data_IF_074792069427
#
_entry.id   IF_074792069427
#
_cell.length_a   1.000
_cell.length_b   1.000
_cell.length_c   1.000
_cell.angle_alpha   90.00
_cell.angle_beta   90.00
_cell.angle_gamma   90.00
#
_symmetry.space_group_name_H-M   'P 1'
#
loop_
_entity.id
_entity.type
_entity.pdbx_description
1 polymer ?
#
# COMPACT_ATOMS: atom_id res chain seq x y z
N UNK A 1 49.47 3.22 -31.90
CA UNK A 1 48.82 2.37 -31.04
C UNK A 1 47.71 2.81 -30.61
N UNK A 2 46.22 2.69 -31.23
CA UNK A 2 45.19 3.25 -30.96
C UNK A 2 44.65 2.21 -29.90
N UNK A 3 44.83 3.15 -28.49
CA UNK A 3 44.05 2.25 -27.70
C UNK A 3 42.01 2.54 -27.28
N UNK A 4 41.48 1.91 -28.21
CA UNK A 4 40.44 1.46 -28.14
C UNK A 4 39.83 1.00 -26.95
N UNK A 5 39.56 1.54 -25.51
CA UNK A 5 38.86 1.08 -24.64
C UNK A 5 37.53 1.01 -24.93
N UNK A 6 36.84 -0.17 -25.00
CA UNK A 6 35.54 -0.35 -25.19
C UNK A 6 34.89 -0.11 -23.68
N UNK A 7 34.06 0.78 -23.20
CA UNK A 7 33.27 0.80 -21.78
C UNK A 7 32.97 -0.28 -22.24
N UNK A 8 32.21 -1.01 -21.27
CA UNK A 8 31.57 -2.01 -20.81
C UNK A 8 30.29 -1.47 -20.65
N UNK A 9 29.59 -1.76 -21.79
CA UNK A 9 28.15 -1.63 -21.72
C UNK A 9 27.37 -2.46 -20.75
N UNK A 10 26.74 -1.18 -19.41
CA UNK A 10 26.27 -1.15 -18.46
C UNK A 10 24.98 -1.87 -19.33
N UNK A 11 24.94 -3.26 -18.76
CA UNK A 11 23.48 -4.18 -19.42
C UNK A 11 22.40 -3.59 -17.98
N UNK A 12 21.29 -3.00 -18.68
CA UNK A 12 20.82 -1.98 -17.52
C UNK A 12 19.64 -3.60 -17.12
N UNK A 13 19.78 -3.62 -15.76
CA UNK A 13 19.00 -4.13 -14.60
C UNK A 13 17.01 -4.21 -15.34
N UNK A 14 16.70 -4.72 -15.70
CA UNK A 14 15.44 -5.47 -15.50
C UNK A 14 14.33 -5.08 -14.44
N UNK A 15 13.56 -4.69 -14.97
CA UNK A 15 12.08 -4.85 -13.36
C UNK A 15 11.64 -6.51 -13.34
N UNK A 16 11.82 -7.01 -12.28
CA UNK A 16 11.11 -8.47 -12.32
C UNK A 16 10.14 -8.01 -11.07
N UNK A 17 9.37 -8.56 -11.53
CA UNK A 17 8.43 -9.18 -10.21
C UNK A 17 8.61 -10.82 -9.76
N UNK A 18 8.68 -10.72 -8.33
CA UNK A 18 8.84 -12.44 -7.72
C UNK A 18 8.12 -12.32 -7.10
N UNK A 19 7.33 -13.81 -6.74
CA UNK A 19 6.19 -14.18 -5.64
C UNK A 19 6.84 -15.42 -4.45
N UNK A 20 7.02 -15.45 -3.89
CA UNK A 20 8.19 -16.33 -3.17
C UNK A 20 7.36 -16.86 -2.09
N UNK A 21 6.97 -17.60 -1.52
CA UNK A 21 6.79 -18.91 0.47
C UNK A 21 7.10 -18.89 0.93
N UNK A 22 6.03 -18.18 2.17
CA UNK A 22 6.84 -18.41 3.73
C UNK A 22 6.71 -19.49 4.22
N UNK A 23 7.63 -20.39 4.81
CA UNK A 23 7.83 -21.70 5.00
C UNK A 23 6.54 -22.08 6.32
N UNK A 24 5.58 -21.48 7.01
CA UNK A 24 4.63 -21.26 7.63
C UNK A 24 3.30 -21.32 6.71
N UNK A 25 2.96 -20.79 5.15
CA UNK A 25 2.29 -20.41 4.46
C UNK A 25 1.92 -18.98 3.91
N UNK A 26 1.47 -18.85 3.11
CA UNK A 26 1.40 -17.66 2.17
C UNK A 26 2.56 -17.33 1.70
N UNK A 27 2.43 -16.03 1.04
CA UNK A 27 3.37 -15.68 -0.43
C UNK A 27 4.05 -14.02 0.23
N UNK A 28 5.09 -13.94 -0.14
CA UNK A 28 5.71 -12.64 -0.03
C UNK A 28 6.06 -12.30 -1.61
N UNK A 29 5.88 -10.70 -1.87
CA UNK A 29 5.82 -10.67 -3.33
C UNK A 29 6.70 -9.20 -3.14
N UNK A 30 7.41 -8.86 -4.42
CA UNK A 30 8.16 -7.75 -4.47
C UNK A 30 8.75 -7.29 -5.94
N UNK A 31 8.55 -6.28 -6.42
CA UNK A 31 9.45 -6.15 -7.38
C UNK A 31 10.96 -5.49 -7.03
N UNK A 32 11.93 -6.33 -8.19
CA UNK A 32 13.30 -5.81 -7.62
C UNK A 32 14.02 -5.65 -9.15
N UNK A 33 14.94 -4.72 -9.06
CA UNK A 33 15.71 -4.36 -9.99
C UNK A 33 16.92 -5.77 -9.94
N UNK A 34 17.22 -6.48 -11.61
CA UNK A 34 17.91 -7.69 -11.19
C UNK A 34 18.35 -7.69 -12.74
N UNK A 35 19.65 -8.23 -12.82
CA UNK A 35 20.33 -9.06 -14.13
C UNK A 35 19.97 -10.13 -15.02
N UNK A 36 19.15 -10.62 -13.67
CA UNK A 36 18.27 -12.38 -14.22
C UNK A 36 17.16 -12.55 -13.37
N UNK A 37 16.34 -13.65 -13.77
CA UNK A 37 15.37 -13.84 -13.19
C UNK A 37 15.91 -14.67 -11.50
N UNK A 38 17.03 -15.89 -12.06
CA UNK A 38 17.58 -16.26 -10.42
C UNK A 38 18.52 -14.64 -9.40
N UNK A 39 19.00 -14.05 -9.88
CA UNK A 39 19.11 -12.87 -9.16
C UNK A 39 18.28 -12.12 -8.59
N UNK A 40 17.04 -11.59 -9.81
CA UNK A 40 15.90 -11.12 -9.10
C UNK A 40 15.11 -12.12 -7.58
N UNK A 41 15.11 -13.31 -7.78
CA UNK A 41 14.69 -14.50 -6.88
C UNK A 41 15.57 -14.31 -5.46
N UNK A 42 16.70 -14.16 -5.67
CA UNK A 42 18.09 -14.44 -4.53
C UNK A 42 17.55 -12.89 -3.78
N UNK A 43 17.40 -11.56 -4.56
CA UNK A 43 17.51 -10.41 -3.97
C UNK A 43 16.24 -10.93 -3.21
N UNK A 44 14.96 -10.68 -3.49
CA UNK A 44 13.43 -10.96 -2.85
C UNK A 44 13.71 -11.43 -1.81
N UNK A 45 14.47 -13.15 -1.95
CA UNK A 45 14.76 -14.10 -0.75
C UNK A 45 15.78 -13.49 0.25
N UNK A 46 15.84 -12.56 0.01
CA UNK A 46 17.19 -11.51 1.12
C UNK A 46 16.12 -10.80 1.55
N UNK A 47 15.26 -10.04 1.08
CA UNK A 47 14.73 -9.05 1.83
C UNK A 47 13.62 -10.01 2.37
N UNK A 48 13.36 -11.05 2.43
CA UNK A 48 12.28 -11.83 3.39
C UNK A 48 13.12 -11.93 4.69
N UNK A 49 14.05 -11.78 5.04
CA UNK A 49 15.11 -12.04 6.33
C UNK A 49 15.07 -10.46 6.57
N UNK A 50 13.86 -10.35 7.61
CA UNK A 50 13.84 -9.42 8.28
C UNK A 50 14.73 -9.44 9.74
N UNK A 51 15.10 -8.21 10.71
CA UNK A 51 15.86 -8.10 11.64
C UNK A 51 15.60 -8.93 12.76
N UNK A 52 13.94 -9.48 12.59
CA UNK A 52 14.17 -10.65 14.02
C UNK A 52 14.13 -12.10 13.12
N UNK A 53 14.04 -12.36 12.20
CA UNK A 53 14.26 -13.50 11.35
C UNK A 53 16.27 -14.06 11.38
N UNK A 54 16.45 -12.28 11.12
CA UNK A 54 18.07 -12.50 10.84
C UNK A 54 18.88 -12.75 12.32
N UNK A 55 18.54 -12.68 13.34
CA UNK A 55 18.76 -12.79 14.67
C UNK A 55 18.75 -14.73 15.34
N UNK A 56 17.80 -15.21 14.41
CA UNK A 56 17.53 -16.67 14.80
C UNK A 56 18.91 -17.52 14.17
N UNK A 57 19.57 -16.86 13.01
CA UNK A 57 20.57 -17.72 12.12
C UNK A 57 21.67 -17.99 13.15
N UNK A 58 22.11 -19.30 13.38
CA UNK A 58 23.38 -19.59 14.23
C UNK A 58 24.59 -18.94 13.22
N UNK A 59 24.88 -18.90 12.34
CA UNK A 59 25.89 -18.09 11.38
C UNK A 59 25.05 -17.80 9.72
N UNK A 60 26.14 -17.63 8.60
CA UNK A 60 25.90 -16.54 7.76
C UNK A 60 25.44 -18.40 6.49
N UNK A 61 26.39 -19.03 6.90
CA UNK A 61 25.58 -20.12 5.68
C UNK A 61 24.85 -20.66 6.50
N UNK A 62 24.34 -20.89 7.28
CA UNK A 62 22.71 -21.00 7.54
C UNK A 62 21.98 -20.26 7.09
N UNK A 63 22.32 -18.67 7.08
CA UNK A 63 21.15 -17.70 6.60
C UNK A 63 21.19 -18.12 5.30
N UNK A 64 22.59 -18.65 4.54
CA UNK A 64 22.24 -17.90 2.99
C UNK A 64 21.63 -19.70 2.40
N UNK A 65 22.18 -20.59 3.53
CA UNK A 65 20.93 -21.99 3.24
C UNK A 65 19.32 -21.58 3.22
N UNK A 66 18.92 -20.92 3.85
CA UNK A 66 17.27 -20.48 4.13
C UNK A 66 17.21 -19.58 3.17
N UNK A 67 17.84 -19.06 2.73
CA UNK A 67 17.47 -17.92 1.25
C UNK A 67 17.58 -18.89 -0.04
N UNK A 68 18.62 -19.36 0.08
CA UNK A 68 18.40 -20.64 -1.27
C UNK A 68 17.27 -21.01 -0.99
N UNK A 69 17.14 -22.20 0.09
CA UNK A 69 15.96 -22.81 -0.32
C UNK A 69 14.66 -21.72 -0.37
N UNK A 70 14.45 -21.05 0.27
CA UNK A 70 12.98 -19.22 -0.43
C UNK A 70 13.25 -19.78 -1.97
N UNK A 71 14.44 -19.22 -2.29
CA UNK A 71 14.62 -18.95 -3.89
C UNK A 71 14.36 -19.92 -4.75
N UNK A 72 14.64 -21.47 -4.18
CA UNK A 72 13.94 -22.52 -5.08
C UNK A 72 12.67 -22.61 -4.78
N UNK A 73 12.36 -22.84 -3.91
CA UNK A 73 10.46 -21.95 -3.49
C UNK A 73 9.19 -21.11 -4.39
N UNK A 74 10.33 -20.60 -5.29
CA UNK A 74 9.89 -19.43 -6.11
C UNK A 74 8.41 -19.86 -6.59
N UNK A 75 7.44 -19.18 -6.26
CA UNK A 75 5.98 -19.07 -6.83
C UNK A 75 5.77 -18.71 -8.14
N UNK A 76 6.24 -17.44 -8.42
CA UNK A 76 6.40 -16.58 -9.52
C UNK A 76 7.24 -15.67 -9.72
N UNK A 77 7.83 -16.01 -10.67
CA UNK A 77 9.04 -15.14 -11.78
C UNK A 77 9.18 -14.15 -12.70
N UNK A 78 8.15 -13.38 -13.39
CA UNK A 78 8.45 -12.45 -14.53
C UNK A 78 8.42 -11.18 -14.31
N UNK A 79 8.90 -10.61 -15.73
CA UNK A 79 9.27 -9.21 -15.84
C UNK A 79 8.04 -8.59 -16.00
N UNK A 80 8.55 -7.61 -15.25
CA UNK A 80 7.10 -6.43 -15.01
C UNK A 80 6.28 -5.78 -16.73
N UNK A 81 7.24 -5.94 -17.35
CA UNK A 81 6.55 -5.19 -19.08
C UNK A 81 6.05 -6.44 -19.64
N UNK A 82 6.39 -7.64 -19.00
CA UNK A 82 5.79 -8.99 -20.19
C UNK A 82 4.64 -8.44 -19.12
N UNK A 83 4.33 -8.61 -17.93
CA UNK A 83 3.22 -9.06 -17.17
C UNK A 83 2.16 -8.01 -17.47
N UNK A 84 2.79 -6.54 -17.77
CA UNK A 84 2.05 -5.07 -17.62
C UNK A 84 1.23 -5.20 -19.62
N UNK A 85 2.50 -6.29 -20.48
CA UNK A 85 1.82 -6.18 -21.20
C UNK A 85 0.12 -7.17 -21.35
N UNK A 86 0.65 -8.36 -21.05
CA UNK A 86 -0.41 -9.15 -20.83
C UNK A 86 -1.94 -8.55 -19.89
N UNK A 87 -1.61 -7.96 -18.71
CA UNK A 87 -2.72 -7.44 -18.68
C UNK A 87 -3.31 -6.61 -19.27
N UNK A 88 -2.78 -5.44 -19.76
CA UNK A 88 -3.42 -4.22 -20.98
C UNK A 88 -3.90 -5.12 -22.25
N UNK A 89 -3.64 -6.06 -22.81
CA UNK A 89 -4.40 -6.73 -23.80
C UNK A 89 -5.36 -7.39 -23.20
N UNK A 90 -5.28 -8.34 -22.11
CA UNK A 90 -6.58 -8.62 -21.18
C UNK A 90 -7.90 -7.29 -20.59
N UNK A 91 -7.17 -6.49 -20.44
CA UNK A 91 -8.06 -5.23 -20.51
C UNK A 91 -8.29 -4.64 -21.07
N UNK A 92 -7.84 -4.06 -22.42
CA UNK A 92 -8.29 -3.07 -23.45
C UNK A 92 -8.02 -3.71 -24.54
N UNK A 93 -7.99 -5.39 -24.81
CA UNK A 93 -7.55 -5.65 -26.26
C UNK A 93 -8.72 -6.17 -26.97
N UNK A 94 -10.03 -5.56 -26.71
CA UNK A 94 -10.92 -5.16 -27.94
C UNK A 94 -10.67 -4.12 -28.34
N UNK A 95 -10.51 -3.25 -27.58
CA UNK A 95 -10.40 -1.57 -28.02
C UNK A 95 -9.18 -1.81 -28.91
N UNK A 96 -8.03 -1.91 -28.62
CA UNK A 96 -7.00 -2.61 -29.19
C UNK A 96 -6.68 -2.61 -30.80
N UNK A 97 -7.30 -4.37 -30.37
CA UNK A 97 -7.12 -5.24 -31.70
C UNK A 97 -8.57 -5.51 -32.10
N UNK A 98 -9.62 -4.67 -32.46
CA UNK A 98 -10.93 -4.80 -32.98
C UNK A 98 -10.94 -6.22 -34.54
N UNK A 99 -9.70 -6.25 -34.56
CA UNK A 99 -10.13 -7.77 -36.01
C UNK A 99 -9.31 -8.89 -35.24
N UNK A 100 -9.33 -8.41 -33.50
CA UNK A 100 -8.76 -10.48 -32.85
C UNK A 100 -7.39 -10.58 -33.17
N UNK A 101 -6.60 -9.72 -33.80
CA UNK A 101 -4.91 -10.12 -34.10
C UNK A 101 -4.31 -8.93 -33.25
N UNK A 102 -4.07 -9.85 -32.36
CA UNK A 102 -2.72 -8.95 -30.76
C UNK A 102 -1.99 -9.05 -31.48
N UNK A 103 -0.72 -7.96 -31.09
CA UNK A 103 0.57 -7.68 -31.61
C UNK A 103 1.07 -7.07 -30.49
N UNK A 104 2.37 -7.67 -30.17
CA UNK A 104 3.21 -7.23 -29.05
C UNK A 104 2.80 -5.44 -28.71
N UNK A 105 2.52 -5.03 -27.45
CA UNK A 105 2.30 -3.52 -27.10
C UNK A 105 3.84 -2.56 -26.87
N UNK A 106 4.11 -1.92 -27.73
CA UNK A 106 5.14 -0.74 -27.71
C UNK A 106 5.09 -0.17 -26.46
N UNK A 107 6.02 -0.33 -25.18
CA UNK A 107 6.18 0.31 -23.89
C UNK A 107 6.47 1.43 -24.42
N UNK A 108 7.87 1.01 -24.71
CA UNK A 108 8.25 3.15 -25.32
C UNK A 108 7.34 3.95 -25.98
N UNK A 109 6.51 3.70 -26.88
CA UNK A 109 5.83 4.31 -27.36
C UNK A 109 4.70 4.47 -26.34
N UNK A 110 4.13 3.67 -25.36
CA UNK A 110 3.04 3.70 -24.47
C UNK A 110 3.69 4.82 -23.39
N UNK A 111 5.03 4.76 -23.10
CA UNK A 111 5.58 5.62 -21.96
C UNK A 111 5.42 7.19 -22.39
N UNK A 112 5.75 7.32 -24.10
CA UNK A 112 5.34 8.82 -24.46
C UNK A 112 3.92 9.09 -24.30
N UNK A 113 3.18 8.02 -24.32
CA UNK A 113 1.50 8.78 -24.63
C UNK A 113 1.26 9.05 -23.15
N UNK A 114 1.43 8.35 -21.95
CA UNK A 114 1.65 8.38 -20.09
C UNK A 114 2.21 9.55 -20.02
N UNK A 115 3.69 10.39 -21.00
CA UNK A 115 3.74 11.28 -19.81
C UNK A 115 3.42 12.54 -20.33
N UNK A 116 2.89 12.12 -21.89
CA UNK A 116 2.23 13.42 -23.20
C UNK A 116 1.01 13.78 -22.22
N UNK A 117 0.32 12.76 -21.72
CA UNK A 117 -1.32 12.73 -21.26
C UNK A 117 -1.29 12.49 -19.18
N UNK A 118 -0.14 12.74 -18.85
CA UNK A 118 0.12 12.55 -17.50
C UNK A 118 -0.79 13.17 -16.66
N UNK A 119 -1.66 14.30 -16.99
CA UNK A 119 -2.34 15.50 -16.35
C UNK A 119 -3.84 14.84 -16.45
N UNK A 120 -3.98 14.03 -17.23
CA UNK A 120 -5.50 13.34 -17.42
C UNK A 120 -5.15 11.91 -17.02
N UNK A 121 -4.67 11.27 -17.47
CA UNK A 121 -4.46 9.70 -17.05
C UNK A 121 -3.79 9.59 -15.23
N UNK A 122 -3.01 10.66 -14.85
CA UNK A 122 -3.11 10.60 -13.27
C UNK A 122 -4.63 11.29 -13.08
N UNK A 123 -5.11 10.91 -12.66
CA UNK A 123 -6.21 11.72 -11.47
C UNK A 123 -5.64 12.11 -10.70
N UNK A 124 -5.86 13.77 -11.04
CA UNK A 124 -5.13 14.83 -9.50
C UNK A 124 -5.49 13.89 -8.55
N UNK A 125 -4.64 13.63 -7.90
CA UNK A 125 -5.34 13.09 -6.21
C UNK A 125 -5.19 14.10 -5.85
N UNK A 126 -6.07 15.32 -6.04
CA UNK A 126 -6.85 15.70 -4.89
C UNK A 126 -7.08 14.59 -3.62
N UNK A 127 -5.94 14.21 -2.78
CA UNK A 127 -6.12 13.26 -1.75
C UNK A 127 -7.72 12.91 -1.41
N UNK A 128 -8.39 12.16 -1.72
CA UNK A 128 -9.96 12.18 -2.15
C UNK A 128 -10.36 13.11 -1.19
N UNK A 129 -10.02 14.62 -2.69
CA UNK A 129 -10.83 15.89 -1.84
C UNK A 129 -12.34 14.92 -2.11
N UNK A 130 -12.95 14.28 -1.46
CA UNK A 130 -14.74 14.95 -1.44
C UNK A 130 -14.97 15.83 -1.50
N UNK A 131 -15.72 16.40 -1.95
CA UNK A 131 -15.74 17.93 -2.93
C UNK A 131 -15.53 18.89 -2.00
N UNK A 132 -15.15 19.89 -2.35
CA UNK A 132 -15.18 21.36 -1.81
C UNK A 132 -16.78 21.55 -1.46
N UNK A 133 -17.63 20.50 -0.86
CA UNK A 133 -19.07 20.34 -0.18
C UNK A 133 -18.98 20.06 1.56
N UNK A 134 -18.64 20.70 2.19
CA UNK A 134 -19.38 21.35 3.44
C UNK A 134 -18.26 20.30 4.34
N UNK A 135 -18.07 20.67 5.57
CA UNK A 135 -17.52 20.45 6.59
C UNK A 135 -18.60 18.72 6.92
N UNK A 136 -17.90 17.69 6.92
CA UNK A 136 -19.39 16.37 7.42
C UNK A 136 -19.64 16.92 9.01
N UNK A 137 -21.16 17.03 9.25
CA UNK A 137 -21.04 17.61 10.78
C UNK A 137 -21.46 15.80 11.58
N UNK A 138 -20.35 15.88 12.40
CA UNK A 138 -20.19 14.32 13.10
C UNK A 138 -21.36 14.60 14.50
N UNK A 139 -22.64 14.06 14.70
CA UNK A 139 -23.28 14.32 15.49
C UNK A 139 -23.26 13.21 16.98
N UNK A 140 -22.88 13.62 18.16
CA UNK A 140 -22.42 12.40 18.99
C UNK A 140 -23.21 11.42 19.45
N UNK A 141 -22.91 10.36 19.50
CA UNK A 141 -23.91 9.26 19.81
C UNK A 141 -23.72 9.11 21.11
N UNK A 142 -22.68 7.94 21.59
CA UNK A 142 -22.67 7.48 22.78
C UNK A 142 -21.05 7.48 22.95
N UNK A 143 -20.92 7.05 24.02
CA UNK A 143 -19.25 6.74 24.78
C UNK A 143 -19.20 5.43 25.53
N UNK A 144 -18.53 4.66 24.98
CA UNK A 144 -18.07 3.19 25.29
C UNK A 144 -16.89 3.09 25.69
N UNK A 145 -16.57 2.99 26.76
CA UNK A 145 -15.52 3.50 28.01
C UNK A 145 -14.91 1.97 27.82
N UNK A 146 -15.66 0.66 27.62
CA UNK A 146 -15.32 -1.04 27.88
C UNK A 146 -14.33 -1.29 26.66
N UNK A 147 -14.66 -0.28 25.40
CA UNK A 147 -14.05 -0.87 24.20
C UNK A 147 -13.25 -0.10 23.76
N UNK A 148 -13.41 1.24 24.50
CA UNK A 148 -12.80 2.58 24.28
C UNK A 148 -12.87 3.08 23.04
N UNK A 149 -14.04 3.58 22.79
CA UNK A 149 -15.11 4.11 21.63
C UNK A 149 -16.07 5.31 22.07
N UNK A 150 -15.66 6.25 21.19
CA UNK A 150 -16.56 6.99 21.04
C UNK A 150 -17.32 6.89 19.99
N UNK A 151 -18.76 7.26 19.90
CA UNK A 151 -19.13 6.95 18.65
C UNK A 151 -19.80 8.25 18.44
N UNK A 152 -20.33 8.45 16.88
CA UNK A 152 -20.75 9.54 16.08
C UNK A 152 -21.20 8.80 15.28
N UNK A 153 -22.48 10.16 14.74
CA UNK A 153 -23.72 9.63 13.97
C UNK A 153 -23.59 10.78 12.68
N UNK A 154 -22.90 10.16 10.92
CA UNK A 154 -23.10 10.96 10.06
C UNK A 154 -24.49 11.34 9.76
N UNK A 155 -24.58 12.61 8.45
CA UNK A 155 -25.87 13.31 8.43
C UNK A 155 -26.80 12.37 8.08
N UNK A 156 -26.02 11.23 6.99
CA UNK A 156 -27.41 10.01 6.82
C UNK A 156 -27.16 8.97 7.47
N UNK A 157 -27.06 9.11 8.77
CA UNK A 157 -27.30 7.56 9.55
C UNK A 157 -26.46 7.21 9.76
N UNK A 158 -24.84 6.96 9.33
CA UNK A 158 -24.31 5.91 9.66
C UNK A 158 -23.57 6.37 10.90
N UNK A 159 -23.01 5.20 11.04
CA UNK A 159 -21.93 4.95 12.83
C UNK A 159 -20.69 5.20 12.56
N UNK A 160 -20.31 6.03 12.96
CA UNK A 160 -18.51 5.83 13.13
C UNK A 160 -17.88 5.67 14.79
N UNK A 161 -17.13 5.70 14.83
CA UNK A 161 -16.36 5.86 16.21
C UNK A 161 -14.71 6.59 16.08
N UNK A 162 -14.41 6.94 16.76
CA UNK A 162 -12.85 7.29 17.39
C UNK A 162 -12.86 6.17 18.42
N UNK A 163 -11.66 5.02 17.99
CA UNK A 163 -11.50 4.41 19.34
C UNK A 163 -9.85 4.63 19.36
N UNK A 164 -9.64 4.49 20.51
CA UNK A 164 -8.06 4.42 21.04
C UNK A 164 -7.55 2.75 20.55
N UNK A 165 -6.28 3.74 19.96
CA UNK A 165 -5.10 2.71 19.38
C UNK A 165 -4.24 2.24 19.76
N UNK A 166 -2.77 1.69 20.19
CA UNK A 166 -2.34 1.81 20.52
C UNK A 166 -1.51 3.05 20.66
N UNK A 167 -0.61 3.47 22.33
CA UNK A 167 0.15 4.77 22.44
C UNK A 167 -0.84 6.13 21.95
N UNK A 168 -1.70 6.41 22.98
CA UNK A 168 -2.77 7.10 23.15
C UNK A 168 -3.31 7.97 21.60
N UNK A 169 -3.05 7.30 20.72
CA UNK A 169 -3.66 7.89 19.12
C UNK A 169 -4.71 6.98 19.30
N UNK A 170 -5.86 8.34 18.76
CA UNK A 170 -7.18 7.68 18.52
C UNK A 170 -7.36 7.37 16.52
N UNK A 171 -8.07 6.41 16.00
CA UNK A 171 -8.39 5.96 14.84
C UNK A 171 -9.75 6.30 13.97
N UNK A 172 -9.93 7.37 13.35
CA UNK A 172 -11.86 7.24 13.51
C UNK A 172 -11.89 5.75 12.12
N UNK A 173 -12.69 5.13 12.55
CA UNK A 173 -13.83 4.26 11.67
C UNK A 173 -15.03 3.93 11.37
N UNK A 174 -15.67 3.58 10.06
CA UNK A 174 -16.34 3.29 9.76
C UNK A 174 -17.35 2.29 11.00
N UNK A 175 -18.32 2.20 11.45
CA UNK A 175 -18.97 1.36 12.50
C UNK A 175 -20.04 0.25 11.72
N UNK A 176 -19.87 -0.91 11.70
CA UNK A 176 -21.50 -1.74 11.43
C UNK A 176 -22.67 -1.24 12.36
N UNK A 177 -23.64 -1.61 11.72
CA UNK A 177 -24.78 -1.26 13.07
C UNK A 177 -25.05 -1.70 14.19
N UNK A 178 -24.26 -2.71 14.51
CA UNK A 178 -24.05 -3.12 15.89
C UNK A 178 -22.95 -2.69 16.35
N UNK A 179 -22.31 -1.44 15.99
CA UNK A 179 -21.30 -0.40 16.47
C UNK A 179 -19.91 -1.21 16.28
N UNK A 180 -19.54 -2.29 15.52
CA UNK A 180 -19.17 -2.91 15.45
C UNK A 180 -17.63 -2.25 13.91
N UNK A 181 -15.97 -1.46 14.36
CA UNK A 181 -15.39 -1.24 13.38
C UNK A 181 -15.11 -1.96 12.30
N UNK A 182 -15.34 -1.41 11.15
CA UNK A 182 -15.14 -2.20 9.78
C UNK A 182 -13.85 -1.77 9.20
N UNK A 183 -13.86 -0.33 8.70
CA UNK A 183 -12.51 -0.14 8.15
C UNK A 183 -12.29 1.24 8.72
N UNK A 184 -11.04 1.46 8.79
CA UNK A 184 -10.22 3.42 9.15
C UNK A 184 -10.50 4.35 7.87
N UNK A 185 -10.85 5.12 8.60
CA UNK A 185 -11.99 6.50 7.55
C UNK A 185 -10.85 7.96 7.75
N UNK A 186 -10.69 8.71 7.06
CA UNK A 186 -9.81 9.72 7.60
C UNK A 186 -10.68 10.77 8.48
N UNK A 187 -10.26 11.74 8.91
CA UNK A 187 -10.74 12.64 10.19
C UNK A 187 -10.16 14.11 9.72
N UNK A 188 -9.62 14.31 8.73
CA UNK A 188 -9.40 15.44 8.44
C UNK A 188 -10.54 16.88 7.66
N UNK A 189 -11.31 15.98 7.47
CA UNK A 189 -12.58 16.96 7.04
C UNK A 189 -13.94 16.56 8.16
N UNK A 190 -14.08 16.41 9.40
CA UNK A 190 -15.01 15.99 10.30
C UNK A 190 -15.12 17.11 10.95
N UNK A 191 -16.41 17.92 11.53
CA UNK A 191 -16.74 18.67 12.39
C UNK A 191 -17.24 18.04 13.56
N UNK A 192 -17.26 18.21 14.77
CA UNK A 192 -17.83 17.44 15.58
C UNK A 192 -17.83 18.62 17.16
N UNK A 193 -18.81 18.02 18.32
CA UNK A 193 -18.68 18.70 19.86
C UNK A 193 -18.12 17.71 20.12
N UNK A 194 -17.30 17.81 21.42
CA UNK A 194 -17.11 17.02 22.29
C UNK A 194 -17.49 16.43 23.09
N UNK A 195 -17.81 15.14 23.31
CA UNK A 195 -18.81 14.82 24.53
C UNK A 195 -18.56 15.38 26.13
N UNK A 196 -19.58 15.97 26.65
CA UNK A 196 -19.58 16.46 27.92
C UNK A 196 -19.44 15.54 28.70
N UNK A 197 -19.40 14.43 28.38
CA UNK A 197 -19.34 13.49 30.06
C UNK A 197 -17.95 13.80 30.09
N UNK A 198 -17.35 13.54 31.35
CA UNK A 198 -16.59 13.45 32.71
C UNK A 198 -15.70 12.18 32.45
N UNK A 199 -15.36 11.63 31.59
CA UNK A 199 -14.71 10.45 31.24
C UNK A 199 -12.98 10.61 31.25
N UNK A 200 -12.14 9.97 32.04
CA UNK A 200 -10.71 9.36 31.10
C UNK A 200 -10.32 9.16 29.25
N UNK A 201 -11.21 8.42 29.01
CA UNK A 201 -11.39 8.17 27.40
C UNK A 201 -12.08 9.43 26.74
N UNK A 202 -12.94 10.56 27.15
CA UNK A 202 -12.87 11.77 26.52
C UNK A 202 -11.89 12.51 26.72
N UNK A 203 -11.27 12.67 27.58
CA UNK A 203 -10.23 13.96 28.25
C UNK A 203 -8.83 13.14 27.12
N UNK A 204 -8.57 12.30 27.38
CA UNK A 204 -7.58 11.31 26.18
C UNK A 204 -8.15 11.87 24.80
N UNK A 205 -8.99 11.49 24.35
CA UNK A 205 -9.39 12.09 23.13
C UNK A 205 -9.48 13.65 22.95
N UNK A 206 -10.23 14.48 23.91
CA UNK A 206 -9.57 15.94 23.83
C UNK A 206 -8.00 16.17 23.45
N UNK A 207 -7.53 15.81 24.52
CA UNK A 207 -6.00 16.01 24.48
C UNK A 207 -5.24 15.36 22.87
N UNK A 208 -5.56 14.15 22.47
CA UNK A 208 -5.32 13.83 20.90
C UNK A 208 -5.59 14.55 20.08
N UNK A 209 -7.10 15.41 20.11
CA UNK A 209 -7.37 16.65 18.88
C UNK A 209 -6.70 17.38 18.79
N UNK A 210 -6.39 18.22 19.55
CA UNK A 210 -5.84 19.44 20.09
C UNK A 210 -4.34 19.19 19.74
N UNK A 211 -3.70 18.08 20.36
CA UNK A 211 -2.36 18.08 20.02
C UNK A 211 -1.70 17.67 18.15
N UNK A 212 -2.58 17.14 17.96
CA UNK A 212 -3.26 16.34 16.10
C UNK A 212 -2.91 17.76 15.19
N UNK A 213 -3.97 18.95 16.16
CA UNK A 213 -4.26 20.04 15.27
C UNK A 213 -3.39 21.12 15.68
N UNK A 214 -2.66 20.83 16.59
CA UNK A 214 -1.54 22.00 16.40
C UNK A 214 0.20 21.67 15.73
N UNK A 215 -0.16 20.21 15.23
CA UNK A 215 1.04 20.55 14.21
C UNK A 215 0.98 19.99 13.18
N UNK A 216 -0.57 20.60 12.90
CA UNK A 216 -0.82 21.15 11.23
C UNK A 216 -1.24 22.25 11.11
N UNK A 217 -0.34 23.50 11.49
CA UNK A 217 -0.45 24.99 11.36
C UNK A 217 1.14 25.06 11.48
#
# INVERSE_FOLDING_TARGET
MDDSRSTPSLIPNDLWYVCLRWPDGGSFSRCTEALGSWDAIIKVAQEMVDDDLASTFGSEEERWGWINERANDSMECCLVKDRLGSDLVRLFGKEMFPDDKESPINLSALREVILANLDQLLTKTDVVQAPQSEKTDLTFHSVDSGNCRIYYKTANGGLCCFQLDTGSTFKLYHCSRDGEPEHTIDHLNKSFNFPECKSKLVEAFKSWWVDLSANHD
#
